data_IF_929170860823
#
_entry.id   IF_929170860823
#
_cell.length_a   1.000
_cell.length_b   1.000
_cell.length_c   1.000
_cell.angle_alpha   90.00
_cell.angle_beta   90.00
_cell.angle_gamma   90.00
#
_symmetry.space_group_name_H-M   'P 1'
#
loop_
_entity.id
_entity.type
_entity.pdbx_description
1 polymer ?
#
# COMPACT_ATOMS: atom_id res chain seq x y z
N UNK A 1 -4.55 8.02 -1.77
CA UNK A 1 -4.64 6.85 -2.80
C UNK A 1 -5.49 6.75 -4.00
N UNK A 2 -5.40 6.98 -5.00
CA UNK A 2 -6.63 6.72 -5.93
C UNK A 2 -6.32 5.81 -6.57
N UNK A 3 -6.85 4.93 -7.59
CA UNK A 3 -6.90 4.00 -8.88
C UNK A 3 -6.21 5.21 -9.78
N UNK A 4 -4.71 4.60 -10.74
CA UNK A 4 -4.43 5.19 -11.42
C UNK A 4 -3.20 6.12 -11.03
N UNK A 5 -3.33 6.36 -9.43
CA UNK A 5 -2.58 7.85 -9.15
C UNK A 5 -0.49 7.91 -9.68
N UNK A 6 0.03 8.76 -9.90
CA UNK A 6 1.62 8.13 -9.87
C UNK A 6 1.94 8.70 -8.93
N UNK A 7 3.22 8.31 -8.41
CA UNK A 7 3.71 8.77 -7.30
C UNK A 7 5.13 8.74 -7.59
N UNK A 8 6.03 9.76 -6.97
CA UNK A 8 6.97 10.08 -7.98
C UNK A 8 8.40 9.61 -6.50
N UNK A 9 9.53 8.90 -6.63
CA UNK A 9 10.35 9.26 -6.05
C UNK A 9 10.79 10.46 -5.81
N UNK A 10 11.07 10.90 -3.86
CA UNK A 10 11.50 12.09 -4.07
C UNK A 10 13.41 12.08 -4.41
N UNK A 11 13.46 13.40 -5.03
CA UNK A 11 14.59 13.37 -5.39
C UNK A 11 15.76 13.56 -4.60
N UNK A 12 15.45 13.53 -3.26
CA UNK A 12 16.97 13.50 -2.28
C UNK A 12 16.78 11.46 -1.51
N UNK A 13 15.88 10.62 -2.24
CA UNK A 13 16.06 9.66 -2.08
C UNK A 13 15.69 8.72 -3.43
N UNK A 14 16.59 8.81 -4.35
CA UNK A 14 16.36 7.78 -5.69
C UNK A 14 16.76 6.69 -5.47
N UNK A 15 16.27 6.00 -4.30
CA UNK A 15 16.23 4.73 -4.14
C UNK A 15 15.04 4.10 -3.62
N UNK A 16 13.62 4.74 -2.75
CA UNK A 16 12.87 4.63 -2.22
C UNK A 16 11.79 5.63 -1.87
N UNK A 17 10.68 4.66 -2.02
CA UNK A 17 9.07 5.60 -1.42
C UNK A 17 8.97 5.27 -0.26
N UNK A 18 8.80 5.65 0.74
CA UNK A 18 7.92 5.29 1.49
C UNK A 18 6.88 5.56 1.69
N UNK A 19 5.53 5.32 2.08
CA UNK A 19 4.02 5.47 1.56
C UNK A 19 3.89 5.12 3.29
N UNK A 20 2.76 6.25 3.96
CA UNK A 20 1.96 5.86 5.20
C UNK A 20 0.37 5.20 4.56
N UNK A 21 -0.29 4.13 5.23
CA UNK A 21 -1.11 3.73 4.52
C UNK A 21 -1.99 3.56 5.47
N UNK A 22 -2.87 3.70 5.61
CA UNK A 22 -4.47 3.83 6.61
C UNK A 22 -5.91 3.37 6.11
N UNK A 23 -6.37 2.50 6.45
CA UNK A 23 -8.03 2.08 5.64
C UNK A 23 -8.83 2.92 6.19
N UNK A 24 -9.72 3.23 5.90
CA UNK A 24 -10.73 4.26 6.05
C UNK A 24 -11.94 3.67 6.53
N UNK A 25 -12.55 2.07 6.53
CA UNK A 25 -13.33 0.87 6.91
C UNK A 25 -12.70 -0.51 6.95
N UNK A 26 -13.41 -0.71 6.93
CA UNK A 26 -13.53 -2.74 7.65
C UNK A 26 -13.09 -2.60 9.14
N UNK A 27 -13.13 -3.70 9.63
CA UNK A 27 -13.42 -3.98 10.91
C UNK A 27 -11.89 -5.09 11.20
N UNK A 28 -11.74 -5.67 12.41
CA UNK A 28 -10.20 -6.33 12.98
C UNK A 28 -9.18 -6.02 12.73
N UNK A 29 -8.77 -7.26 12.71
CA UNK A 29 -7.69 -7.56 12.00
C UNK A 29 -6.93 -7.00 10.20
N UNK A 30 -6.31 -6.62 9.63
CA UNK A 30 -6.13 -6.17 8.47
C UNK A 30 -4.58 -6.58 7.71
N UNK A 31 -4.98 -7.29 6.17
CA UNK A 31 -3.82 -8.16 6.05
C UNK A 31 -3.30 -7.52 4.50
N UNK A 32 -1.94 -6.68 4.59
CA UNK A 32 -1.80 -5.85 3.43
C UNK A 32 -0.82 -6.97 2.58
N UNK A 33 -0.61 -6.68 1.00
CA UNK A 33 -0.67 -7.09 0.48
C UNK A 33 -0.05 -6.21 -0.93
N UNK A 34 1.20 -6.39 -1.63
CA UNK A 34 1.78 -5.55 -2.63
C UNK A 34 2.23 -6.84 -4.00
N UNK A 35 1.38 -6.34 -5.00
CA UNK A 35 1.32 -7.67 -6.01
C UNK A 35 1.05 -8.84 -5.71
N UNK A 36 -0.11 -9.25 -5.31
CA UNK A 36 -1.22 -10.15 -4.15
C UNK A 36 0.56 -11.30 -3.34
N UNK A 37 1.43 -10.70 -3.11
CA UNK A 37 2.28 -10.55 -1.98
C UNK A 37 1.92 -10.79 -0.57
N UNK A 38 2.06 -11.28 0.57
CA UNK A 38 1.51 -10.57 1.68
C UNK A 38 2.72 -9.89 2.39
N UNK A 39 2.56 -8.24 3.13
CA UNK A 39 3.60 -7.64 3.50
C UNK A 39 3.71 -7.31 5.23
N UNK A 40 2.12 -7.52 5.49
CA UNK A 40 2.13 -7.08 6.73
C UNK A 40 0.82 -7.25 7.33
N UNK A 41 0.55 -7.23 8.37
CA UNK A 41 -0.65 -7.31 9.49
C UNK A 41 -0.65 -6.07 10.12
N UNK A 42 -2.05 -5.44 10.43
CA UNK A 42 -2.21 -4.79 11.21
C UNK A 42 -3.38 -4.84 11.87
N UNK A 43 -3.75 -3.92 12.97
CA UNK A 43 -4.60 -3.75 14.13
C UNK A 43 -5.43 -2.57 13.12
N UNK A 44 -6.67 -2.33 13.28
CA UNK A 44 -7.78 -1.18 13.05
C UNK A 44 -7.04 0.05 12.69
N UNK A 45 -6.57 0.23 13.86
CA UNK A 45 -6.07 1.72 14.55
C UNK A 45 -4.24 1.81 13.87
N UNK A 46 -3.42 1.12 13.44
CA UNK A 46 -1.81 0.52 12.77
C UNK A 46 -2.17 1.04 11.20
N UNK A 47 -1.29 1.69 11.28
CA UNK A 47 -0.62 2.54 9.66
C UNK A 47 0.15 1.20 9.51
N UNK A 48 0.17 1.09 8.12
CA UNK A 48 0.96 0.13 7.42
C UNK A 48 1.90 1.12 6.67
N UNK A 49 3.60 0.78 6.71
CA UNK A 49 4.52 1.78 6.10
C UNK A 49 5.24 0.91 5.41
N UNK A 50 4.76 0.91 4.25
CA UNK A 50 5.80 -0.06 3.27
C UNK A 50 7.09 0.87 2.74
N UNK A 51 8.19 0.05 2.43
CA UNK A 51 8.99 0.70 1.09
C UNK A 51 8.80 0.44 -0.29
N UNK A 52 9.22 1.24 -1.04
CA UNK A 52 8.99 0.71 -2.36
C UNK A 52 10.22 1.06 -3.42
N UNK A 53 11.13 0.44 -3.63
CA UNK A 53 12.24 0.76 -3.94
C UNK A 53 12.41 0.40 -5.63
N UNK A 54 11.68 0.32 -7.03
CA UNK A 54 11.76 0.39 -7.91
C UNK A 54 10.46 1.36 -8.10
N UNK A 55 10.67 1.85 -9.23
CA UNK A 55 9.57 2.69 -10.55
C UNK A 55 9.05 1.31 -11.07
N UNK A 56 7.77 1.53 -11.11
CA UNK A 56 6.73 0.37 -11.80
C UNK A 56 5.32 0.40 -11.26
N UNK A 57 4.33 -0.43 -12.19
CA UNK A 57 3.07 -0.49 -11.20
C UNK A 57 3.11 -1.35 -10.28
N UNK A 58 2.27 -1.00 -9.13
CA UNK A 58 1.98 -1.52 -7.70
C UNK A 58 0.55 -1.89 -7.62
N UNK A 59 0.16 -2.95 -7.39
CA UNK A 59 -1.42 -3.03 -7.01
C UNK A 59 -1.33 -2.86 -5.28
N UNK A 60 -1.67 -1.88 -4.29
CA UNK A 60 -2.34 -2.69 -3.27
C UNK A 60 -3.49 -2.73 -3.15
N UNK A 61 -3.43 -4.07 -2.41
CA UNK A 61 -4.70 -4.49 -1.59
C UNK A 61 -4.63 -4.76 -0.21
N UNK A 62 -5.62 -4.56 0.85
CA UNK A 62 -6.11 -4.75 1.99
C UNK A 62 -7.17 -5.89 2.09
N UNK A 63 -7.20 -6.74 2.98
CA UNK A 63 -8.07 -7.75 2.94
C UNK A 63 -8.38 -7.81 4.83
N UNK A 64 -9.73 -7.22 5.02
CA UNK A 64 -10.28 -7.47 6.61
C UNK A 64 -10.84 -8.88 7.14
N UNK A 65 -10.34 -8.68 8.37
CA UNK A 65 -10.79 -10.24 9.34
C UNK A 65 -12.49 -10.66 8.72
N UNK A 66 -13.77 -9.64 8.48
CA UNK A 66 -14.74 -10.09 7.30
C UNK A 66 -14.32 -10.81 6.50
N UNK A 67 -13.33 -10.49 5.37
CA UNK A 67 -13.11 -11.24 4.28
C UNK A 67 -13.38 -9.95 3.02
N UNK A 68 -13.36 -8.63 3.28
CA UNK A 68 -13.86 -7.63 2.33
C UNK A 68 -12.45 -7.11 2.15
N UNK A 69 -12.01 -7.18 0.57
CA UNK A 69 -11.04 -6.48 0.34
C UNK A 69 -11.33 -5.30 -0.32
N UNK A 70 -10.32 -4.31 -0.29
CA UNK A 70 -10.49 -3.03 -1.64
C UNK A 70 -8.86 -3.05 -2.11
N UNK A 71 -8.96 -2.34 -3.23
CA UNK A 71 -7.72 -2.46 -3.77
C UNK A 71 -7.21 -1.32 -4.43
N UNK A 72 -6.34 -0.94 -5.02
CA UNK A 72 -5.75 -0.16 -5.95
C UNK A 72 -4.93 -0.23 -6.43
N UNK A 73 -4.78 0.09 -7.55
CA UNK A 73 -3.48 0.26 -8.33
C UNK A 73 -2.91 1.60 -8.82
N UNK A 74 -1.87 1.87 -8.87
CA UNK A 74 -0.86 2.96 -8.90
C UNK A 74 0.65 2.88 -9.70
N UNK A 75 1.27 3.90 -9.86
CA UNK A 75 2.64 3.90 -10.29
C UNK A 75 3.81 4.65 -9.56
N UNK A 76 4.47 4.09 -9.23
CA UNK A 76 5.46 4.92 -9.01
C UNK A 76 6.78 5.35 -10.53
N UNK A 77 7.02 6.26 -10.01
CA UNK A 77 7.68 7.09 -11.45
C UNK A 77 9.07 7.76 -10.79
N UNK A 78 9.89 8.42 -11.86
CA UNK A 78 11.31 8.72 -11.28
C UNK A 78 10.84 10.22 -11.47
#
# INVERSE_FOLDING_TARGET
MREGDNLRLPASSRQALRLRLSALGGSGHRWWFIDGVPLADTDTRQDFTPTLSKPGRYQLSVLDESGQTARVEFSVVE
#
